data_IF_696833375153
#
_entry.id   IF_696833375153
#
_cell.length_a   1.000
_cell.length_b   1.000
_cell.length_c   1.000
_cell.angle_alpha   90.00
_cell.angle_beta   90.00
_cell.angle_gamma   90.00
#
_symmetry.space_group_name_H-M   'P 1'
#
loop_
_entity.id
_entity.type
_entity.pdbx_description
1 polymer ?
#
# COMPACT_ATOMS: atom_id res chain seq x y z
N UNK A 1 2.59 -59.29 42.70
CA UNK A 1 3.11 -58.37 43.92
C UNK A 1 3.85 -57.26 43.38
N UNK A 2 3.06 -56.53 43.61
CA UNK A 2 4.93 -55.10 44.07
C UNK A 2 5.16 -54.36 42.11
N UNK A 3 5.26 -53.41 41.86
CA UNK A 3 4.93 -52.44 42.53
C UNK A 3 5.24 -51.30 41.45
N UNK A 4 4.66 -50.03 41.88
CA UNK A 4 4.58 -48.61 40.75
C UNK A 4 5.88 -48.47 40.26
N UNK A 5 5.73 -47.42 39.15
CA UNK A 5 6.13 -46.31 38.88
C UNK A 5 5.60 -45.31 38.40
N UNK A 6 5.12 -44.28 39.15
CA UNK A 6 4.26 -42.98 38.39
C UNK A 6 5.33 -42.50 37.73
N UNK A 7 5.02 -41.67 36.60
CA UNK A 7 5.57 -40.41 36.08
C UNK A 7 4.41 -39.40 34.89
N UNK A 8 4.05 -38.96 35.84
CA UNK A 8 3.26 -37.56 35.27
C UNK A 8 4.28 -36.89 34.13
N UNK A 9 3.85 -36.82 32.84
CA UNK A 9 4.29 -36.27 31.55
C UNK A 9 3.66 -35.59 30.37
N UNK A 10 2.17 -35.15 31.06
CA UNK A 10 2.10 -33.52 30.37
C UNK A 10 3.21 -33.03 29.28
N UNK A 11 2.53 -32.55 28.18
CA UNK A 11 3.04 -31.36 28.18
C UNK A 11 4.46 -31.77 26.43
N UNK A 12 3.24 -32.17 25.36
CA UNK A 12 3.90 -31.41 24.08
C UNK A 12 2.90 -31.01 23.63
N UNK A 13 1.83 -29.83 23.80
CA UNK A 13 0.98 -29.14 22.99
C UNK A 13 2.39 -27.95 22.53
N UNK A 14 2.74 -28.60 21.23
CA UNK A 14 3.84 -27.23 20.83
C UNK A 14 2.25 -26.59 19.88
N UNK A 15 1.47 -26.16 20.39
CA UNK A 15 1.99 -24.55 20.63
C UNK A 15 2.75 -23.86 19.23
N UNK A 16 2.01 -24.56 18.06
CA UNK A 16 2.36 -23.67 16.86
C UNK A 16 1.59 -22.50 17.30
N UNK A 17 1.73 -21.34 18.49
CA UNK A 17 1.62 -20.14 18.39
C UNK A 17 2.31 -19.23 17.64
N UNK A 18 1.35 -19.15 16.24
CA UNK A 18 1.71 -18.38 14.75
C UNK A 18 2.71 -17.18 15.23
N UNK A 19 4.02 -16.81 15.08
CA UNK A 19 4.53 -15.86 14.63
C UNK A 19 4.03 -15.37 13.31
N UNK A 20 2.67 -15.42 13.31
CA UNK A 20 1.77 -14.55 12.41
C UNK A 20 2.06 -12.86 13.47
N UNK A 21 3.40 -12.32 12.88
CA UNK A 21 3.42 -10.82 13.79
C UNK A 21 2.16 -10.12 13.02
N UNK A 22 1.53 -10.42 13.14
CA UNK A 22 0.23 -9.29 12.61
C UNK A 22 -0.10 -7.90 12.83
N UNK A 23 0.72 -7.87 13.75
CA UNK A 23 1.55 -5.88 14.16
C UNK A 23 2.13 -5.48 13.63
N UNK A 24 3.30 -5.53 12.94
CA UNK A 24 4.55 -4.48 12.66
C UNK A 24 4.48 -3.89 11.45
N UNK A 25 2.87 -2.64 11.77
CA UNK A 25 3.25 -2.04 10.71
C UNK A 25 2.25 -0.56 11.40
N UNK A 26 3.35 0.01 12.75
CA UNK A 26 3.36 1.09 13.26
C UNK A 26 2.26 2.22 12.56
N UNK A 27 0.89 2.74 12.83
CA UNK A 27 0.31 3.67 12.31
C UNK A 27 1.03 4.95 12.46
N UNK A 28 1.48 4.73 11.28
CA UNK A 28 1.92 6.66 10.90
C UNK A 28 1.46 7.40 9.88
N UNK A 29 1.38 8.64 9.77
CA UNK A 29 1.30 9.79 8.86
C UNK A 29 3.21 9.77 8.13
N UNK A 30 3.21 8.94 8.03
CA UNK A 30 4.98 8.56 7.47
C UNK A 30 5.40 8.67 6.81
N UNK A 31 5.89 10.31 7.18
CA UNK A 31 7.55 10.90 6.60
C UNK A 31 8.30 9.76 6.20
N UNK A 32 8.36 8.35 6.71
CA UNK A 32 8.74 7.53 6.21
C UNK A 32 8.26 7.01 4.96
N UNK A 33 7.68 7.06 4.32
CA UNK A 33 7.30 6.47 3.24
C UNK A 33 6.91 7.19 2.13
N UNK A 34 6.14 8.25 2.71
CA UNK A 34 5.47 9.17 1.23
C UNK A 34 6.00 10.42 1.92
N UNK A 35 6.24 11.07 0.72
CA UNK A 35 6.53 13.06 1.05
C UNK A 35 5.48 13.92 1.82
N UNK A 36 4.08 13.19 0.10
CA UNK A 36 3.14 13.90 0.78
C UNK A 36 2.02 12.73 0.40
N UNK A 37 0.66 12.95 1.10
CA UNK A 37 0.13 11.89 1.26
C UNK A 37 -0.60 11.20 -0.43
N UNK A 38 -0.64 10.01 -0.21
CA UNK A 38 -1.35 9.81 -2.00
C UNK A 38 -2.27 10.57 -2.11
N UNK A 39 -2.70 10.53 -3.59
CA UNK A 39 -3.87 11.16 -4.06
C UNK A 39 -4.63 10.12 -5.20
N UNK A 40 -5.87 10.82 -5.81
CA UNK A 40 -6.27 10.06 -7.22
C UNK A 40 -5.58 11.40 -8.09
N UNK A 41 -5.00 11.29 -8.68
CA UNK A 41 -4.93 12.22 -9.79
C UNK A 41 -5.62 12.11 -11.11
N UNK A 42 -6.63 12.94 -11.76
CA UNK A 42 -6.97 12.76 -12.98
C UNK A 42 -6.98 13.43 -14.12
N UNK A 43 -7.14 12.94 -15.11
CA UNK A 43 -7.53 13.73 -16.36
C UNK A 43 -8.95 14.15 -17.13
N UNK A 44 -9.50 14.28 -17.68
CA UNK A 44 -10.67 13.96 -18.16
C UNK A 44 -11.36 12.65 -18.56
N UNK A 45 -10.72 11.54 -18.45
CA UNK A 45 -10.89 10.67 -18.98
C UNK A 45 -10.11 9.12 -18.18
N UNK A 46 -9.21 9.35 -17.45
CA UNK A 46 -8.16 8.38 -17.07
C UNK A 46 -7.90 8.91 -15.30
N UNK A 47 -7.65 7.82 -14.47
CA UNK A 47 -7.63 8.36 -12.87
C UNK A 47 -6.21 7.29 -13.04
N UNK A 48 -5.46 8.15 -11.89
CA UNK A 48 -4.25 7.26 -11.23
C UNK A 48 -3.99 7.43 -9.65
N UNK A 49 -3.50 6.92 -9.23
CA UNK A 49 -3.26 6.43 -7.94
C UNK A 49 -1.45 7.59 -8.23
N UNK A 50 -1.53 8.64 -7.70
CA UNK A 50 -0.43 9.40 -7.47
C UNK A 50 0.20 9.49 -6.02
N UNK A 51 1.39 9.08 -5.98
CA UNK A 51 2.44 9.15 -4.95
C UNK A 51 3.34 9.87 -4.80
N UNK A 52 4.11 10.37 -4.01
CA UNK A 52 5.20 10.44 -3.81
C UNK A 52 6.14 9.82 -2.82
N UNK A 53 7.68 9.11 -3.23
CA UNK A 53 8.47 8.74 -2.52
C UNK A 53 9.00 9.76 -1.24
N UNK A 54 9.35 8.97 0.37
CA UNK A 54 9.77 10.14 1.09
C UNK A 54 11.13 10.43 0.85
N UNK A 55 11.79 11.87 1.22
CA UNK A 55 13.18 12.06 0.85
C UNK A 55 14.21 11.58 2.64
N UNK A 56 13.22 11.16 3.36
CA UNK A 56 14.07 9.95 4.73
C UNK A 56 15.14 9.14 4.01
N UNK A 57 15.69 9.51 4.25
CA UNK A 57 17.19 7.83 4.07
C UNK A 57 16.98 7.14 4.26
N UNK A 58 15.93 6.59 5.28
CA UNK A 58 15.19 5.23 5.58
C UNK A 58 14.71 5.12 4.63
N UNK A 59 13.55 5.83 4.35
CA UNK A 59 12.37 5.45 3.17
C UNK A 59 13.27 4.50 1.87
N UNK A 60 14.34 5.09 1.29
CA UNK A 60 14.90 5.26 -0.17
C UNK A 60 15.10 3.46 -0.34
N UNK A 61 15.60 2.60 0.56
CA UNK A 61 15.38 1.20 0.72
C UNK A 61 14.56 0.51 0.94
N UNK A 62 12.95 0.77 0.03
CA UNK A 62 11.69 0.08 0.55
C UNK A 62 11.11 0.71 -1.00
N UNK A 63 10.98 -0.43 -1.99
CA UNK A 63 9.73 -0.35 -3.13
C UNK A 63 8.32 -0.51 -2.48
N UNK A 64 7.85 0.52 -2.50
CA UNK A 64 6.03 -0.07 -1.98
C UNK A 64 5.07 -0.39 -3.33
N UNK A 65 4.71 -1.64 -3.42
CA UNK A 65 3.46 -1.84 -3.94
C UNK A 65 2.56 -1.44 -3.75
N UNK A 66 1.51 -1.26 -4.23
CA UNK A 66 0.32 -0.74 -3.85
C UNK A 66 -1.11 -1.54 -4.39
N UNK A 67 -1.87 -1.43 -3.26
CA UNK A 67 -3.18 -2.30 -4.00
C UNK A 67 -4.26 -1.33 -3.44
N UNK A 68 -5.35 -2.09 -3.93
CA UNK A 68 -6.69 -1.40 -3.63
C UNK A 68 -7.82 -3.01 -3.61
N UNK A 69 -8.67 -2.38 -2.88
CA UNK A 69 -9.98 -3.65 -2.73
C UNK A 69 -11.26 -2.57 -2.65
N UNK A 70 -12.43 -3.22 -3.10
CA UNK A 70 -13.68 -2.29 -2.59
C UNK A 70 -14.75 -3.32 -1.68
N UNK A 71 -15.03 -1.93 -0.13
CA UNK A 71 -15.70 -3.27 0.84
C UNK A 71 -17.13 -2.37 0.67
N UNK A 72 -18.29 -1.93 0.58
CA UNK A 72 -19.26 -1.46 1.14
C UNK A 72 -19.62 -0.51 0.69
N UNK A 73 -19.68 -0.64 -1.21
CA UNK A 73 -19.41 0.44 -2.23
C UNK A 73 -18.08 2.24 -1.88
N UNK A 74 -16.90 1.27 -0.88
CA UNK A 74 -15.85 2.26 -0.64
C UNK A 74 -14.67 1.81 -1.70
N UNK A 75 -14.10 2.18 -2.06
CA UNK A 75 -12.69 1.67 -2.93
C UNK A 75 -11.33 2.18 -2.09
N UNK A 76 -10.78 1.14 -1.44
CA UNK A 76 -10.17 1.75 -0.39
C UNK A 76 -8.61 0.94 -0.87
N UNK A 77 -7.76 2.11 -0.92
CA UNK A 77 -6.01 1.76 -1.30
C UNK A 77 -5.03 1.49 0.34
N UNK A 78 -4.31 0.97 -0.42
CA UNK A 78 -3.16 0.06 0.70
C UNK A 78 -2.02 -0.11 0.27
N UNK A 79 -0.96 0.00 1.36
CA UNK A 79 0.25 -1.01 0.47
C UNK A 79 0.26 -2.59 1.60
N UNK A 80 0.49 -3.30 0.32
CA UNK A 80 0.47 -4.73 1.24
C UNK A 80 1.15 -5.21 1.21
N UNK A 81 2.83 -4.57 1.55
CA UNK A 81 4.24 -4.82 1.12
C UNK A 81 4.68 -4.59 0.52
N UNK A 82 6.69 -4.34 1.27
CA UNK A 82 7.30 -2.96 0.89
C UNK A 82 8.34 -4.20 0.39
N UNK A 83 9.21 -4.24 -0.94
CA UNK A 83 10.21 -4.88 -0.96
C UNK A 83 11.78 -3.86 -0.97
N UNK A 84 12.52 -5.00 -0.07
CA UNK A 84 14.34 -4.29 -0.12
C UNK A 84 15.03 -3.72 -1.74
N UNK A 85 14.34 -2.59 -2.24
CA UNK A 85 14.89 -2.36 -3.58
C UNK A 85 14.88 -0.64 -3.32
N UNK A 86 15.88 -0.26 -3.90
CA UNK A 86 16.58 1.27 -3.79
C UNK A 86 15.72 2.17 -4.56
N UNK A 87 14.28 3.14 -3.61
CA UNK A 87 13.82 4.09 -4.54
C UNK A 87 14.23 4.82 -4.75
N UNK A 88 14.28 6.01 -5.87
CA UNK A 88 14.54 7.41 -5.92
C UNK A 88 14.14 8.06 -4.90
N UNK A 89 14.82 9.11 -4.23
CA UNK A 89 14.09 10.06 -3.18
C UNK A 89 13.19 10.90 -3.92
N UNK A 90 12.25 11.12 -3.42
CA UNK A 90 10.98 12.11 -3.76
C UNK A 90 10.32 11.88 -5.24
N UNK A 91 10.61 10.84 -5.74
CA UNK A 91 10.27 10.28 -6.95
C UNK A 91 8.58 10.17 -6.85
N UNK A 92 7.96 10.64 -8.14
CA UNK A 92 6.91 10.82 -8.17
C UNK A 92 6.26 9.42 -8.72
N UNK A 93 5.44 8.89 -8.38
CA UNK A 93 4.92 7.43 -9.36
C UNK A 93 3.46 7.83 -9.34
N UNK A 94 3.00 7.26 -10.29
CA UNK A 94 1.55 6.93 -10.88
C UNK A 94 1.34 5.56 -11.24
N UNK A 95 0.51 5.23 -10.41
CA UNK A 95 -0.10 3.67 -10.73
C UNK A 95 -1.76 3.68 -11.75
N UNK A 96 -2.30 3.64 -12.98
CA UNK A 96 -2.90 3.78 -13.97
C UNK A 96 -4.72 2.65 -13.21
N UNK A 97 -5.12 3.42 -13.17
CA UNK A 97 -6.46 3.13 -12.56
C UNK A 97 -7.67 2.45 -13.24
N UNK A 98 -7.73 1.16 -14.55
CA UNK A 98 -8.18 1.01 -15.66
C UNK A 98 -9.57 0.39 -15.22
N UNK A 99 -9.48 -0.13 -13.85
CA UNK A 99 -11.08 -1.03 -13.77
C UNK A 99 -12.49 -0.23 -13.68
N UNK A 100 -13.11 -0.76 -14.42
CA UNK A 100 -14.34 0.57 -14.44
C UNK A 100 -14.89 0.62 -12.53
N UNK A 101 -15.09 -0.80 -11.99
CA UNK A 101 -15.47 -0.78 -10.60
C UNK A 101 -14.98 -0.08 -9.42
N UNK A 102 -13.94 -0.08 -9.98
CA UNK A 102 -12.51 0.74 -9.21
C UNK A 102 -13.14 2.63 -9.81
N UNK A 103 -12.85 2.95 -10.86
CA UNK A 103 -13.31 4.12 -11.51
C UNK A 103 -14.78 4.47 -11.19
N UNK A 104 -15.55 3.75 -10.75
CA UNK A 104 -16.99 4.25 -10.41
C UNK A 104 -16.55 4.77 -8.46
N UNK A 105 -15.95 4.08 -7.94
CA UNK A 105 -15.84 4.06 -6.52
C UNK A 105 -15.35 5.56 -6.40
N UNK A 106 -14.42 5.91 -7.36
CA UNK A 106 -14.21 7.46 -7.36
C UNK A 106 -14.45 8.17 -7.86
N UNK A 107 -15.74 8.15 -9.22
CA UNK A 107 -16.40 8.69 -9.27
C UNK A 107 -17.81 9.30 -8.08
N UNK A 108 -17.81 8.77 -7.23
CA UNK A 108 -18.86 8.65 -5.93
C UNK A 108 -18.06 9.11 -5.01
N UNK A 109 -16.94 9.42 -5.43
CA UNK A 109 -16.10 9.96 -3.85
C UNK A 109 -15.72 9.39 -3.05
N UNK A 110 -16.00 8.03 -3.24
CA UNK A 110 -15.88 7.19 -1.87
C UNK A 110 -14.40 6.24 -1.94
N UNK A 111 -13.41 7.06 -1.61
CA UNK A 111 -12.18 6.50 -2.28
C UNK A 111 -11.04 7.08 -0.86
N UNK A 112 -10.64 5.52 -0.68
CA UNK A 112 -9.99 6.29 1.02
C UNK A 112 -8.80 5.50 0.80
N UNK A 113 -7.48 6.17 1.85
CA UNK A 113 -6.20 5.23 1.93
C UNK A 113 -6.53 4.88 3.56
N UNK A 114 -5.95 3.46 3.24
CA UNK A 114 -6.21 2.31 4.31
C UNK A 114 -4.76 2.65 5.20
N UNK A 115 -4.62 3.15 6.25
CA UNK A 115 -3.29 3.29 7.17
C UNK A 115 -2.67 1.65 7.44
N UNK A 116 -1.72 1.58 7.99
CA UNK A 116 -1.10 0.49 8.88
C UNK A 116 -2.05 0.01 9.70
N UNK A 117 -2.62 1.02 11.08
CA UNK A 117 -3.32 0.80 11.96
C UNK A 117 -4.97 0.18 11.69
N UNK A 118 -5.27 0.42 10.32
CA UNK A 118 -6.61 0.53 9.82
C UNK A 118 -7.37 1.45 9.47
N UNK A 119 -6.75 2.72 10.09
CA UNK A 119 -7.22 4.08 10.01
C UNK A 119 -7.52 4.07 8.46
N UNK A 120 -8.89 4.64 7.89
CA UNK A 120 -8.94 5.34 6.92
C UNK A 120 -9.22 6.61 6.77
N UNK A 121 -8.25 7.14 5.72
CA UNK A 121 -7.93 8.51 5.08
C UNK A 121 -8.61 8.88 3.99
N UNK A 122 -9.76 9.91 3.68
CA UNK A 122 -10.12 10.40 2.52
C UNK A 122 -8.78 10.97 1.71
N UNK A 123 -9.42 10.26 0.42
CA UNK A 123 -8.47 10.86 -0.75
C UNK A 123 -8.66 11.58 -1.17
N UNK A 124 -7.77 13.07 -1.78
CA UNK A 124 -8.53 14.19 -2.67
C UNK A 124 -8.16 13.31 -4.11
N UNK A 125 -9.34 14.27 -4.63
CA UNK A 125 -9.45 13.98 -6.43
C UNK A 125 -8.72 14.77 -6.75
N UNK A 126 -7.68 15.38 -7.63
CA UNK A 126 -6.64 16.80 -8.12
C UNK A 126 -6.56 16.33 -9.56
N UNK A 127 -6.88 17.47 -10.33
CA UNK A 127 -6.03 17.19 -11.61
C UNK A 127 -4.11 17.37 -11.87
N UNK A 128 -4.76 16.14 -12.88
CA UNK A 128 -3.16 16.07 -13.82
C UNK A 128 -2.39 17.73 -13.83
N UNK A 129 -1.12 17.86 -13.51
CA UNK A 129 -0.12 19.31 -14.31
C UNK A 129 0.31 18.85 -15.37
N UNK A 130 0.70 19.77 -16.15
CA UNK A 130 1.75 19.63 -17.45
C UNK A 130 3.09 18.90 -17.40
N UNK A 131 3.74 18.84 -15.75
CA UNK A 131 4.80 18.24 -15.68
C UNK A 131 4.88 16.60 -15.42
N UNK A 132 3.80 16.37 -14.57
CA UNK A 132 3.05 14.78 -14.71
C UNK A 132 2.49 14.36 -15.32
N UNK A 133 2.07 14.88 -16.62
CA UNK A 133 1.64 14.60 -17.90
C UNK A 133 2.81 14.13 -18.88
N UNK A 134 3.62 14.63 -18.65
CA UNK A 134 5.34 14.24 -19.10
C UNK A 134 5.74 13.49 -18.87
N UNK A 135 5.50 13.36 -17.13
CA UNK A 135 6.80 12.03 -16.39
C UNK A 135 5.54 10.47 -16.65
N UNK A 136 4.35 10.63 -16.90
CA UNK A 136 3.84 9.77 -17.44
C UNK A 136 3.72 9.50 -18.76
N UNK A 137 3.96 9.91 -20.10
CA UNK A 137 3.90 9.57 -20.97
C UNK A 137 5.62 9.00 -21.38
N UNK A 138 6.57 9.52 -20.47
CA UNK A 138 7.61 8.94 -20.87
C UNK A 138 7.79 7.63 -19.95
N UNK A 139 6.93 7.62 -18.72
CA UNK A 139 7.04 6.00 -18.27
C UNK A 139 6.41 4.96 -19.14
N UNK A 140 5.63 5.16 -19.70
CA UNK A 140 4.32 4.63 -21.07
C UNK A 140 5.53 3.82 -21.88
N UNK A 141 5.99 5.09 -22.52
CA UNK A 141 6.91 5.06 -23.98
C UNK A 141 8.09 3.85 -23.14
N UNK A 142 9.00 3.85 -22.51
CA UNK A 142 9.67 2.93 -21.78
C UNK A 142 9.31 1.31 -21.49
N UNK A 143 8.23 1.06 -21.24
CA UNK A 143 7.20 0.39 -21.10
C UNK A 143 6.95 -0.69 -22.59
N UNK A 144 6.87 0.27 -23.14
CA UNK A 144 6.49 -0.34 -25.27
C UNK A 144 8.10 -0.56 -25.79
N UNK A 145 9.08 -0.30 -25.01
CA UNK A 145 10.26 -0.29 -25.81
C UNK A 145 10.79 -2.04 -25.19
N UNK A 146 10.14 -2.60 -24.07
CA UNK A 146 10.82 -3.87 -23.69
C UNK A 146 9.59 -5.11 -24.09
#
# INVERSE_FOLDING_TARGET
>A
MKKLHNIRLFGLILLLAGCTSNKSITALHNALYFKDSPVIATTSNRYFLRFRYSDDVNALRYYMSTSSEIRNDTLIFYIPATSSTSNVSGQLQFEEIITQEKINGIKHKNVYWQEPDGTLSAMNIEPLNEEELLIIKNQTSKRLKH
#
